data_IF_727692358149
#
_entry.id   IF_727692358149
#
_cell.length_a   1.000
_cell.length_b   1.000
_cell.length_c   1.000
_cell.angle_alpha   90.00
_cell.angle_beta   90.00
_cell.angle_gamma   90.00
#
_symmetry.space_group_name_H-M   'P 1'
#
loop_
_entity.id
_entity.type
_entity.pdbx_description
1 polymer ?
#
# COMPACT_ATOMS: atom_id res chain seq x y z
N UNK A 1 19.10 12.32 -19.50
CA UNK A 1 19.74 12.94 -18.68
C UNK A 1 19.58 12.50 -17.62
N UNK A 2 20.71 11.85 -17.42
CA UNK A 2 21.29 11.40 -16.23
C UNK A 2 21.01 12.54 -14.88
N UNK A 3 21.13 12.14 -13.83
CA UNK A 3 21.58 12.84 -12.81
C UNK A 3 20.31 12.91 -12.01
N UNK A 4 18.80 12.66 -11.84
CA UNK A 4 18.35 12.56 -10.78
C UNK A 4 17.42 11.12 -11.15
N UNK A 5 16.76 11.43 -9.78
CA UNK A 5 16.42 9.92 -9.76
C UNK A 5 14.34 10.27 -8.65
N UNK A 6 13.69 9.90 -9.12
CA UNK A 6 12.23 10.33 -8.80
C UNK A 6 11.66 9.20 -8.61
N UNK A 7 11.49 8.58 -7.11
CA UNK A 7 10.73 7.07 -6.57
C UNK A 7 10.45 7.31 -5.59
N UNK A 8 9.39 7.47 -5.17
CA UNK A 8 8.40 6.89 -4.03
C UNK A 8 8.63 5.61 -3.60
N UNK A 9 8.44 5.31 -1.88
CA UNK A 9 8.21 3.81 -1.71
C UNK A 9 7.36 4.41 -0.56
N UNK A 10 6.30 3.48 -0.66
CA UNK A 10 5.57 3.82 0.46
C UNK A 10 4.77 2.27 0.87
N UNK A 11 4.33 1.69 2.08
CA UNK A 11 3.79 0.54 2.93
C UNK A 11 2.57 1.36 3.43
N UNK A 12 1.41 1.17 2.95
CA UNK A 12 0.24 1.73 3.40
C UNK A 12 -0.68 0.87 3.68
N UNK A 13 -2.60 1.26 3.99
CA UNK A 13 -3.41 0.64 3.82
C UNK A 13 -4.64 1.38 3.45
N UNK A 14 -5.44 0.92 2.43
CA UNK A 14 -6.55 1.42 1.28
C UNK A 14 -7.20 1.89 2.46
N UNK A 15 -7.51 3.11 1.98
CA UNK A 15 -8.42 4.03 2.83
C UNK A 15 -10.10 3.79 2.36
N UNK A 16 -10.12 3.10 0.82
CA UNK A 16 -11.33 2.95 0.33
C UNK A 16 -10.81 1.46 -0.97
N UNK A 17 -11.96 0.87 -1.72
CA UNK A 17 -11.86 0.08 -2.26
C UNK A 17 -11.20 0.50 -3.73
N UNK A 18 -10.53 -0.18 -4.17
CA UNK A 18 -9.89 0.91 -5.59
C UNK A 18 -10.74 1.69 -6.37
N UNK A 19 -10.70 2.03 -7.42
CA UNK A 19 -11.49 2.88 -8.34
C UNK A 19 -10.63 2.40 -9.58
N UNK A 20 -11.53 1.96 -10.41
CA UNK A 20 -10.96 1.36 -11.72
C UNK A 20 -11.75 2.69 -12.74
N UNK A 21 -10.96 3.06 -13.46
CA UNK A 21 -11.65 3.86 -14.95
C UNK A 21 -10.95 2.98 -16.17
N UNK A 22 -11.57 3.28 -17.40
CA UNK A 22 -11.11 3.57 -18.37
C UNK A 22 -10.79 4.15 -18.92
N UNK A 23 -9.38 4.76 -19.90
CA UNK A 23 -9.02 5.99 -20.65
C UNK A 23 -9.84 5.81 -21.72
N UNK A 24 -9.48 6.83 -22.54
CA UNK A 24 -9.80 7.00 -23.87
C UNK A 24 -9.29 6.20 -24.33
N UNK A 25 -8.35 5.60 -24.77
CA UNK A 25 -7.57 4.91 -25.39
C UNK A 25 -8.13 3.00 -24.82
N UNK A 26 -8.75 3.24 -24.33
CA UNK A 26 -9.39 1.45 -23.85
C UNK A 26 -8.67 0.80 -22.78
N UNK A 27 -7.66 1.53 -22.37
CA UNK A 27 -6.89 0.68 -21.19
C UNK A 27 -7.78 1.05 -19.66
N UNK A 28 -7.16 0.54 -19.21
CA UNK A 28 -7.76 0.61 -17.37
C UNK A 28 -6.96 1.11 -16.34
N UNK A 29 -7.49 2.25 -15.63
CA UNK A 29 -6.34 2.84 -15.08
C UNK A 29 -6.64 2.69 -13.41
N UNK A 30 -6.11 2.19 -12.73
CA UNK A 30 -6.68 2.04 -11.20
C UNK A 30 -6.49 3.43 -10.00
N UNK A 31 -6.77 3.77 -9.28
CA UNK A 31 -6.82 5.27 -8.56
C UNK A 31 -6.81 4.16 -6.95
N UNK A 32 -5.93 4.94 -6.22
CA UNK A 32 -6.20 4.06 -5.27
C UNK A 32 -5.95 5.22 -3.77
N UNK A 33 -6.20 5.09 -3.11
CA UNK A 33 -6.28 5.95 -1.72
C UNK A 33 -5.19 5.41 -0.75
N UNK A 34 -4.47 5.66 -0.39
CA UNK A 34 -3.27 4.96 0.35
C UNK A 34 -2.81 5.81 1.75
N UNK A 35 -3.07 5.40 2.91
CA UNK A 35 -2.81 5.75 4.17
C UNK A 35 -1.60 5.54 4.76
N UNK A 36 -0.54 6.26 5.15
CA UNK A 36 0.49 6.12 5.98
C UNK A 36 0.14 6.95 7.21
N UNK A 37 0.43 6.21 8.13
CA UNK A 37 0.06 6.97 9.77
C UNK A 37 1.23 6.63 10.69
N UNK A 38 1.50 7.45 11.19
CA UNK A 38 2.20 8.12 12.44
C UNK A 38 1.82 7.74 13.72
N UNK A 39 2.29 7.30 14.66
CA UNK A 39 1.95 7.98 16.16
C UNK A 39 3.08 7.93 16.95
N UNK A 40 2.53 8.81 17.93
CA UNK A 40 3.91 8.95 18.83
C UNK A 40 3.03 9.35 20.34
N UNK A 41 4.09 9.56 21.33
CA UNK A 41 3.23 9.77 22.43
C UNK A 41 4.11 11.50 23.19
N UNK A 42 3.39 11.88 23.42
CA UNK A 42 3.21 13.73 23.51
C UNK A 42 4.60 13.08 24.33
N UNK A 43 5.44 14.37 24.47
CA UNK A 43 6.04 14.34 25.66
C UNK A 43 6.01 15.38 27.18
N UNK A 44 4.99 16.06 26.29
CA UNK A 44 4.21 17.27 27.31
C UNK A 44 2.69 16.70 28.13
N UNK A 45 2.26 16.03 27.02
CA UNK A 45 1.19 16.24 27.72
C UNK A 45 0.82 14.03 27.94
N UNK A 46 2.06 13.80 27.71
CA UNK A 46 1.75 11.82 27.60
C UNK A 46 0.88 11.53 26.88
N UNK A 47 -0.25 12.22 26.27
CA UNK A 47 -1.07 11.69 24.95
C UNK A 47 -0.43 11.06 23.87
N UNK A 48 -0.86 9.59 23.49
CA UNK A 48 -0.89 9.33 22.26
C UNK A 48 -0.91 10.08 21.32
N UNK A 49 -0.84 10.88 20.03
CA UNK A 49 -1.01 10.96 18.96
C UNK A 49 -0.81 10.57 17.60
N UNK A 50 -1.89 10.82 16.62
CA UNK A 50 -1.89 10.26 15.12
C UNK A 50 -1.66 10.69 14.50
N UNK A 51 -1.37 10.66 13.10
CA UNK A 51 -1.43 11.43 12.11
C UNK A 51 -1.01 10.53 10.92
N UNK A 52 -1.96 10.87 9.86
CA UNK A 52 -2.74 10.59 8.78
C UNK A 52 -2.36 11.06 7.75
N UNK A 53 -1.47 10.16 6.52
CA UNK A 53 -1.37 10.94 5.41
C UNK A 53 -2.04 10.31 4.12
N UNK A 54 -2.51 10.80 3.32
CA UNK A 54 -3.43 10.35 2.33
C UNK A 54 -2.24 10.89 1.03
N UNK A 55 -2.19 9.39 0.10
CA UNK A 55 -1.46 9.39 -1.03
C UNK A 55 -2.57 8.79 -1.82
N UNK A 56 -2.33 9.69 -3.33
CA UNK A 56 -3.61 9.55 -3.96
C UNK A 56 -2.09 8.31 -5.26
N UNK A 57 -2.56 6.90 -5.19
CA UNK A 57 -1.71 6.21 -5.92
C UNK A 57 -2.38 5.90 -7.27
N UNK A 58 -2.02 6.17 -8.59
CA UNK A 58 -1.88 5.97 -9.57
C UNK A 58 -1.61 5.03 -10.38
N UNK A 59 -2.61 3.65 -10.69
CA UNK A 59 -1.75 2.37 -11.69
C UNK A 59 -2.02 2.40 -12.90
N UNK A 60 -0.97 2.22 -13.96
CA UNK A 60 -1.24 2.21 -15.32
C UNK A 60 -0.95 0.87 -16.22
N UNK A 61 -0.31 0.17 -15.10
CA UNK A 61 0.22 -0.97 -15.75
C UNK A 61 -1.09 -1.62 -15.63
N UNK A 62 -1.06 -2.53 -16.99
CA UNK A 62 -2.48 -3.14 -17.12
C UNK A 62 -2.50 -4.85 -15.75
N UNK A 63 -1.26 -5.28 -16.33
CA UNK A 63 -1.61 -6.16 -15.33
C UNK A 63 -1.37 -6.37 -13.65
N UNK A 64 -0.69 -5.12 -13.37
CA UNK A 64 -1.13 -4.47 -11.85
C UNK A 64 -2.51 -4.43 -11.68
N UNK A 65 -3.19 -3.44 -12.74
CA UNK A 65 -4.57 -3.02 -12.41
C UNK A 65 -5.52 -4.14 -12.36
N UNK A 66 -5.10 -5.48 -12.64
CA UNK A 66 -6.05 -6.44 -12.51
C UNK A 66 -5.63 -7.18 -11.32
N UNK A 67 -4.38 -7.14 -10.72
CA UNK A 67 -4.05 -7.87 -9.22
C UNK A 67 -5.18 -6.57 -7.97
N UNK A 68 -5.30 -5.25 -8.72
CA UNK A 68 -5.64 -4.35 -7.94
C UNK A 68 -6.95 -4.65 -8.16
N UNK A 69 -8.05 -5.00 -9.33
CA UNK A 69 -9.33 -5.01 -9.25
C UNK A 69 -9.52 -6.49 -8.12
N UNK A 70 -8.45 -7.32 -8.28
CA UNK A 70 -9.17 -8.68 -7.96
C UNK A 70 -8.73 -8.77 -6.88
N UNK A 71 -8.08 -8.32 -6.29
CA UNK A 71 -7.98 -8.64 -4.66
C UNK A 71 -7.55 -7.60 -3.86
N UNK A 72 -7.36 -6.58 -4.10
CA UNK A 72 -7.16 -5.20 -2.92
C UNK A 72 -8.46 -4.65 -2.79
N UNK A 73 -8.66 -4.65 -1.32
CA UNK A 73 -10.21 -3.76 -1.41
C UNK A 73 -9.79 -2.75 0.25
N UNK A 74 -10.54 -1.83 0.47
CA UNK A 74 -10.44 -1.02 2.00
C UNK A 74 -10.02 -1.80 2.89
N UNK A 75 -8.30 -1.36 3.45
CA UNK A 75 -8.14 -1.67 4.30
C UNK A 75 -7.02 -2.70 4.42
N UNK A 76 -6.82 -2.98 2.76
CA UNK A 76 -5.40 -3.89 2.04
C UNK A 76 -4.42 -2.93 2.40
N UNK A 77 -3.64 -4.13 2.81
CA UNK A 77 -1.66 -3.38 2.99
C UNK A 77 -0.90 -3.55 1.86
N UNK A 78 -0.36 -2.71 1.38
CA UNK A 78 0.24 -3.10 0.36
C UNK A 78 1.55 -2.15 0.35
N UNK A 79 2.78 -2.64 -0.46
CA UNK A 79 3.89 -2.14 -0.55
C UNK A 79 3.83 -1.40 -2.18
N UNK A 80 4.09 -0.35 -2.40
CA UNK A 80 4.36 0.15 -3.82
C UNK A 80 5.58 1.11 -3.95
N UNK A 81 6.12 0.78 -4.98
CA UNK A 81 7.47 1.73 -5.80
C UNK A 81 7.16 2.34 -6.84
N UNK A 82 6.79 3.83 -6.84
CA UNK A 82 6.47 4.59 -8.14
C UNK A 82 6.96 5.77 -8.67
N UNK A 83 6.48 6.58 -8.95
CA UNK A 83 7.28 7.99 -9.09
C UNK A 83 6.07 8.95 -9.10
N UNK A 84 6.41 10.16 -8.71
CA UNK A 84 6.12 11.12 -7.56
C UNK A 84 5.80 12.40 -9.05
N UNK A 85 4.51 12.48 -9.39
CA UNK A 85 3.86 13.18 -9.95
C UNK A 85 3.14 14.40 -9.85
N UNK A 86 3.12 15.51 -10.47
CA UNK A 86 2.28 16.33 -10.35
C UNK A 86 1.26 16.95 -11.68
N UNK A 87 0.13 16.87 -11.09
CA UNK A 87 -1.04 17.48 -12.56
C UNK A 87 -1.71 18.49 -12.53
N UNK A 88 -1.53 19.21 -13.27
CA UNK A 88 -1.76 20.41 -13.62
C UNK A 88 -3.13 20.13 -13.99
N UNK A 89 -4.27 20.97 -13.32
CA UNK A 89 -5.66 20.82 -14.14
C UNK A 89 -6.32 22.49 -13.95
N UNK A 90 -7.53 22.58 -14.58
CA UNK A 90 -7.80 23.66 -14.21
C UNK A 90 -9.32 23.98 -13.43
N UNK A 91 -9.42 24.38 -12.57
CA UNK A 91 -11.33 23.67 -12.19
C UNK A 91 -12.01 24.77 -12.76
N UNK A 92 -13.39 24.09 -12.89
CA UNK A 92 -13.70 24.97 -13.87
C UNK A 92 -14.68 25.82 -13.20
N UNK A 93 -14.70 25.16 -12.06
CA UNK A 93 -15.68 26.49 -10.71
C UNK A 93 -15.02 27.83 -11.18
N UNK A 94 -14.29 27.56 -10.45
CA UNK A 94 -13.22 28.92 -10.40
C UNK A 94 -12.29 29.48 -11.30
N UNK A 95 -12.01 28.58 -12.18
CA UNK A 95 -11.34 29.37 -13.28
C UNK A 95 -9.79 29.14 -12.90
N UNK A 96 -9.09 28.56 -11.64
CA UNK A 96 -8.05 28.90 -11.10
C UNK A 96 -7.56 27.29 -11.91
N UNK A 97 -6.01 27.29 -11.92
CA UNK A 97 -5.12 26.05 -12.29
C UNK A 97 -4.74 25.20 -10.57
N UNK A 98 -5.05 23.92 -10.73
CA UNK A 98 -4.81 23.23 -9.55
C UNK A 98 -4.09 22.52 -10.00
N UNK A 99 -3.21 22.21 -8.68
CA UNK A 99 -2.74 20.91 -8.94
C UNK A 99 -2.87 19.41 -8.15
N UNK A 100 -2.36 18.35 -8.65
CA UNK A 100 -2.72 17.27 -7.87
C UNK A 100 -1.11 16.56 -7.57
N UNK A 101 -0.62 16.26 -7.01
CA UNK A 101 0.51 15.79 -6.51
C UNK A 101 -0.03 14.28 -6.67
N UNK A 102 0.44 12.77 -7.06
CA UNK A 102 0.15 11.85 -7.38
C UNK A 102 1.04 10.75 -7.38
N UNK A 103 1.23 9.29 -7.18
CA UNK A 103 2.46 8.56 -7.42
C UNK A 103 1.91 7.61 -8.64
N UNK A 104 3.15 7.27 -9.69
CA UNK A 104 2.33 6.67 -10.68
C UNK A 104 3.47 5.39 -10.59
N UNK A 105 2.19 5.12 -10.55
CA UNK A 105 2.78 2.91 -10.90
C UNK A 105 2.69 3.02 -12.42
N UNK A 106 3.94 3.01 -12.95
CA UNK A 106 3.90 2.66 -14.55
C UNK A 106 5.44 2.55 -14.77
N UNK A 107 5.74 1.93 -16.03
CA UNK A 107 6.98 1.46 -16.49
C UNK A 107 7.67 0.03 -15.51
N UNK A 108 9.12 -0.12 -16.16
CA UNK A 108 9.79 -0.67 -15.19
C UNK A 108 10.46 -0.32 -13.70
N UNK A 109 10.23 0.20 -13.34
CA UNK A 109 10.47 0.65 -11.61
C UNK A 109 9.66 1.10 -10.74
N UNK A 110 8.19 0.64 -11.76
CA UNK A 110 7.45 0.45 -10.08
C UNK A 110 6.88 -0.54 -9.75
N UNK A 111 6.59 -0.82 -8.83
CA UNK A 111 5.66 -2.12 -8.04
C UNK A 111 4.72 -2.07 -7.40
N UNK A 112 3.86 -3.11 -6.94
CA UNK A 112 3.13 -3.30 -6.13
C UNK A 112 2.75 -4.65 -5.24
N UNK A 113 2.91 -4.21 -3.85
CA UNK A 113 3.21 -6.05 -3.88
C UNK A 113 1.94 -6.10 -2.51
N UNK A 114 1.16 -6.96 -2.62
CA UNK A 114 0.36 -7.19 -1.32
C UNK A 114 0.73 -7.56 -0.24
N UNK A 115 1.09 -6.56 0.96
CA UNK A 115 1.34 -7.22 2.07
C UNK A 115 0.09 -7.90 2.81
N UNK A 116 0.31 -8.31 4.31
CA UNK A 116 -0.94 -8.89 5.26
C UNK A 116 -1.22 -9.91 4.72
N UNK A 117 -2.28 -10.21 5.65
CA UNK A 117 -2.02 -11.13 6.05
C UNK A 117 -3.49 -12.22 5.84
N UNK A 118 -4.28 -11.21 5.56
CA UNK A 118 -5.65 -11.72 5.31
C UNK A 118 -5.13 -13.19 4.60
N UNK A 119 -4.24 -13.15 3.82
CA UNK A 119 -4.82 -14.09 3.06
C UNK A 119 -3.78 -15.22 3.67
N UNK A 120 -2.99 -15.17 4.32
CA UNK A 120 -2.69 -15.93 5.10
C UNK A 120 -3.51 -16.48 5.86
N UNK A 121 -4.28 -15.83 6.33
CA UNK A 121 -4.98 -16.39 7.48
C UNK A 121 -5.59 -18.00 6.98
N UNK A 122 -6.58 -17.86 5.62
CA UNK A 122 -7.16 -18.74 5.02
C UNK A 122 -5.99 -19.39 4.38
N UNK A 123 -4.95 -19.95 4.33
CA UNK A 123 -4.23 -21.09 3.73
C UNK A 123 -4.17 -21.70 5.59
N UNK A 124 -3.87 -21.12 6.30
CA UNK A 124 -3.55 -21.91 7.37
C UNK A 124 -5.01 -21.91 7.57
N UNK A 125 -5.63 -21.85 7.64
CA UNK A 125 -6.76 -22.65 7.68
C UNK A 125 -6.64 -24.29 7.39
N UNK A 126 -6.00 -24.70 6.67
CA UNK A 126 -5.98 -25.38 6.10
C UNK A 126 -4.82 -25.89 6.96
N UNK A 127 -4.18 -25.63 7.59
CA UNK A 127 -3.21 -26.60 7.75
C UNK A 127 -3.32 -27.29 8.80
N UNK A 128 -4.26 -27.21 8.90
CA UNK A 128 -4.17 -27.91 10.47
C UNK A 128 -4.03 -29.25 10.86
N UNK A 129 -3.57 -29.74 10.65
CA UNK A 129 -3.65 -31.17 10.83
C UNK A 129 -2.59 -31.15 11.47
N UNK A 130 -2.45 -31.31 11.56
CA UNK A 130 -1.30 -31.41 12.55
C UNK A 130 -1.39 -31.85 13.06
N UNK A 131 -1.44 -31.82 14.10
CA UNK A 131 -1.48 -32.03 14.45
C UNK A 131 -1.09 -32.77 15.55
N UNK A 132 -0.95 -32.99 15.75
CA UNK A 132 -0.01 -33.92 16.52
C UNK A 132 1.33 -33.29 17.06
N UNK A 133 1.40 -33.38 17.13
CA UNK A 133 2.23 -33.27 17.21
C UNK A 133 2.83 -32.27 17.58
N UNK A 134 2.93 -32.05 17.89
CA UNK A 134 3.53 -31.46 18.39
C UNK A 134 4.04 -31.04 19.75
N UNK A 135 4.02 -31.54 19.83
CA UNK A 135 4.67 -31.46 20.87
C UNK A 135 6.12 -31.23 21.07
N UNK A 136 6.32 -31.07 20.96
CA UNK A 136 7.43 -30.45 21.16
C UNK A 136 7.98 -29.31 21.97
N UNK A 137 7.64 -29.34 21.66
CA UNK A 137 8.11 -28.33 22.10
C UNK A 137 8.89 -27.70 22.97
N UNK A 138 9.02 -28.00 22.81
CA UNK A 138 10.02 -27.67 23.44
C UNK A 138 10.47 -26.66 23.52
N UNK A 139 10.33 -26.14 23.07
CA UNK A 139 11.33 -25.70 22.94
C UNK A 139 11.63 -24.54 23.19
N UNK A 140 11.89 -24.43 23.30
CA UNK A 140 11.97 -23.91 23.61
C UNK A 140 13.03 -23.01 24.05
N UNK A 141 12.59 -23.37 23.87
CA UNK A 141 13.46 -22.72 24.63
C UNK A 141 13.93 -21.89 24.22
N UNK A 142 14.47 -22.12 23.54
CA UNK A 142 15.05 -21.02 23.59
C UNK A 142 15.84 -20.30 23.29
N UNK A 143 14.98 -20.13 23.65
CA UNK A 143 15.26 -19.20 22.82
C UNK A 143 15.79 -18.63 23.22
N UNK A 144 15.33 -17.98 23.43
CA UNK A 144 15.79 -17.60 23.75
C UNK A 144 16.81 -16.86 24.03
N UNK A 145 16.82 -17.03 23.98
CA UNK A 145 18.04 -16.25 24.02
C UNK A 145 18.22 -15.18 23.39
N UNK A 146 17.98 -15.34 22.88
CA UNK A 146 18.45 -14.48 22.10
C UNK A 146 18.98 -13.09 22.17
N UNK A 147 19.53 -12.64 22.43
CA UNK A 147 19.81 -11.55 22.84
C UNK A 147 19.64 -10.69 21.61
N UNK A 148 19.74 -9.84 22.30
CA UNK A 148 19.48 -8.94 21.09
C UNK A 148 18.40 -7.69 21.39
#
# INVERSE_FOLDING_TARGET
MAGSLNKVLLIGRLGADPEIKQMVNGKSVARLSLATSQSWKDKNTGEKKEKTEWHRVVVFNEGLVNVVQQYLKKGAQVYIEGQLSTRKWKDEQSGQDKYSTEILIQGYNSSLTMLGGNNSSSSIANAPQNKNEAPQAPVNDLDDDIPF
#
